data_IF_842472855021
#
_entry.id   IF_842472855021
#
_cell.length_a   1.000
_cell.length_b   1.000
_cell.length_c   1.000
_cell.angle_alpha   90.00
_cell.angle_beta   90.00
_cell.angle_gamma   90.00
#
_symmetry.space_group_name_H-M   'P 1'
#
loop_
_entity.id
_entity.type
_entity.pdbx_description
1 polymer ?
#
# COMPACT_ATOMS: atom_id res chain seq x y z
N UNK A 1 6.32 -14.74 3.34
CA UNK A 1 4.92 -14.75 3.75
C UNK A 1 4.56 -13.88 2.32
N UNK A 2 2.72 -14.25 2.38
CA UNK A 2 2.34 -14.38 1.20
C UNK A 2 2.11 -12.54 1.48
N UNK A 3 2.26 -11.60 0.02
CA UNK A 3 1.71 -10.32 0.14
C UNK A 3 0.28 -10.13 0.22
N UNK A 4 -0.61 -10.96 -0.51
CA UNK A 4 -1.87 -10.99 -0.95
C UNK A 4 -2.84 -12.13 -0.12
N UNK A 5 -3.70 -12.20 0.63
CA UNK A 5 -4.90 -13.28 0.91
C UNK A 5 -6.02 -12.92 0.40
N UNK A 6 -6.48 -14.40 0.64
CA UNK A 6 -7.93 -14.42 -0.02
C UNK A 6 -9.16 -13.80 0.76
N UNK A 7 -8.60 -13.60 1.87
CA UNK A 7 -9.32 -12.92 2.68
C UNK A 7 -9.27 -10.82 2.55
N UNK A 8 -7.80 -10.40 2.47
CA UNK A 8 -7.45 -9.03 1.60
C UNK A 8 -8.11 -8.90 -0.03
N UNK A 9 -8.31 -9.93 -0.72
CA UNK A 9 -9.07 -9.95 -1.86
C UNK A 9 -10.49 -9.77 -2.22
N UNK A 10 -10.86 -10.02 -0.86
CA UNK A 10 -12.56 -9.75 -0.19
C UNK A 10 -13.00 -8.66 0.22
N UNK A 11 -12.10 -8.31 0.67
CA UNK A 11 -11.97 -6.76 1.52
C UNK A 11 -11.75 -5.51 0.97
N UNK A 12 -10.42 -5.93 -0.10
CA UNK A 12 -10.15 -4.73 -0.52
C UNK A 12 -11.25 -4.21 -1.62
N UNK A 13 -11.96 -2.88 -2.35
CA UNK A 13 -12.80 -2.53 -3.20
C UNK A 13 -12.29 -2.88 -3.91
N UNK A 14 -13.43 -2.35 -5.44
CA UNK A 14 -12.98 -2.35 -7.17
C UNK A 14 -12.61 -0.94 -6.86
N UNK A 15 -11.60 -0.76 -8.24
CA UNK A 15 -10.63 0.58 -9.00
C UNK A 15 -12.03 1.30 -8.68
N UNK A 16 -11.85 2.64 -7.99
CA UNK A 16 -12.62 3.35 -9.09
C UNK A 16 -13.73 4.20 -7.58
N UNK A 17 -14.28 3.10 -6.53
CA UNK A 17 -14.64 3.04 -5.67
C UNK A 17 -14.64 4.47 -4.86
N UNK A 18 -13.07 4.68 -4.30
CA UNK A 18 -12.72 5.69 -3.70
C UNK A 18 -12.50 7.46 -3.91
N UNK A 19 -13.15 7.21 -5.47
CA UNK A 19 -13.08 8.22 -6.48
C UNK A 19 -13.85 9.81 -5.78
N UNK A 20 -12.98 10.72 -4.85
CA UNK A 20 -13.67 11.95 -4.87
C UNK A 20 -13.52 11.62 -2.90
N UNK A 21 -13.18 10.72 -2.69
CA UNK A 21 -13.29 10.35 -1.21
C UNK A 21 -12.17 10.90 -0.59
N UNK A 22 -11.69 10.50 0.84
CA UNK A 22 -10.78 10.22 1.79
C UNK A 22 -9.91 8.77 1.64
N UNK A 23 -10.79 7.97 0.96
CA UNK A 23 -10.65 6.96 0.72
C UNK A 23 -9.68 6.01 2.02
N UNK A 24 -10.29 4.96 2.47
CA UNK A 24 -9.83 3.90 3.76
C UNK A 24 -8.65 3.10 2.90
N UNK A 25 -7.42 3.09 3.41
CA UNK A 25 -5.92 2.52 3.69
C UNK A 25 -6.25 0.89 4.19
N UNK A 26 -6.43 -0.52 3.68
CA UNK A 26 -6.97 -1.17 4.29
C UNK A 26 -4.90 -2.48 4.41
N UNK A 27 -4.35 -1.83 3.50
CA UNK A 27 -2.82 -3.27 3.53
C UNK A 27 -1.71 -1.78 3.43
N UNK A 28 -0.93 -2.71 4.27
CA UNK A 28 0.71 -1.46 4.36
C UNK A 28 1.33 -2.59 3.80
N UNK A 29 2.02 -2.44 2.90
CA UNK A 29 3.15 -3.22 2.32
C UNK A 29 4.42 -1.73 2.95
N UNK A 30 5.74 -2.68 3.43
CA UNK A 30 6.97 -2.05 3.63
C UNK A 30 7.91 -2.84 2.99
N UNK A 31 9.66 -2.03 2.73
CA UNK A 31 10.58 -2.79 2.89
C UNK A 31 11.05 -2.77 4.03
N UNK A 32 11.80 -3.35 4.64
CA UNK A 32 12.05 -3.78 5.91
C UNK A 32 13.36 -2.96 5.80
N UNK A 33 14.88 -2.64 4.66
CA UNK A 33 15.75 -1.95 4.44
C UNK A 33 15.77 -1.22 3.74
N UNK A 34 14.65 -0.23 3.86
CA UNK A 34 14.70 0.76 3.00
C UNK A 34 13.48 1.68 3.27
N UNK A 35 13.30 2.82 3.06
CA UNK A 35 12.15 3.96 3.52
C UNK A 35 11.00 4.06 2.74
N UNK A 36 10.89 2.99 1.66
CA UNK A 36 9.69 2.87 0.61
C UNK A 36 8.46 2.17 1.75
N UNK A 37 7.10 2.65 1.56
CA UNK A 37 5.77 1.89 2.41
C UNK A 37 4.76 1.99 0.68
N UNK A 38 4.00 1.48 0.81
CA UNK A 38 2.88 1.60 -0.09
C UNK A 38 1.40 1.11 0.50
N UNK A 39 0.35 1.62 0.57
CA UNK A 39 -1.21 1.26 1.33
C UNK A 39 -2.18 1.43 0.53
N UNK A 40 -2.91 0.31 0.24
CA UNK A 40 -3.59 -0.25 -0.34
C UNK A 40 -4.95 0.43 0.04
N UNK A 41 -5.82 1.00 -0.93
CA UNK A 41 -7.29 1.36 -0.90
C UNK A 41 -8.31 0.67 -1.73
N UNK A 42 -7.66 0.02 -2.98
CA UNK A 42 -8.66 -0.47 -3.96
C UNK A 42 -8.05 -1.59 -4.71
N UNK A 43 -8.58 -2.43 -5.02
CA UNK A 43 -7.93 -3.64 -6.21
C UNK A 43 -8.69 -4.27 -7.47
N UNK A 44 -8.07 -4.29 -8.25
CA UNK A 44 -8.84 -4.75 -9.76
C UNK A 44 -9.29 -6.61 -9.04
N UNK A 45 -8.74 -7.05 -8.44
CA UNK A 45 -9.13 -8.36 -7.78
C UNK A 45 -7.87 -9.21 -8.56
N UNK A 46 -7.18 -9.17 -8.93
CA UNK A 46 -6.01 -9.57 -10.21
C UNK A 46 -4.40 -9.61 -9.76
N UNK A 47 -4.22 -7.71 -10.09
CA UNK A 47 -2.44 -7.34 -9.77
C UNK A 47 -3.12 -5.97 -9.50
N UNK A 48 -3.69 -5.21 -10.24
CA UNK A 48 -3.84 -3.65 -9.69
C UNK A 48 -4.21 -2.84 -8.79
N UNK A 49 -3.13 -2.18 -8.11
CA UNK A 49 -3.95 -1.37 -7.00
C UNK A 49 -3.59 -0.08 -6.83
N UNK A 50 -5.16 0.50 -6.20
CA UNK A 50 -4.82 1.60 -6.54
C UNK A 50 -4.66 2.34 -4.94
N UNK A 51 -3.51 3.34 -4.24
CA UNK A 51 -3.67 3.68 -3.20
C UNK A 51 -2.23 5.04 -3.08
N UNK A 52 -1.60 4.75 -2.22
CA UNK A 52 -0.24 5.55 -1.79
C UNK A 52 0.82 5.17 -1.75
N UNK A 53 2.11 5.63 -2.24
CA UNK A 53 3.65 5.28 -2.24
C UNK A 53 4.02 6.46 -1.74
N UNK A 54 4.61 6.06 -0.73
CA UNK A 54 5.58 6.84 0.51
C UNK A 54 7.20 6.78 0.23
N UNK A 55 8.11 7.36 -0.31
CA UNK A 55 9.36 6.76 -0.05
C UNK A 55 9.91 8.33 -0.43
N UNK A 56 10.26 8.93 -1.65
CA UNK A 56 11.25 10.18 -1.67
C UNK A 56 9.89 11.10 -1.52
N UNK A 57 8.79 10.78 -2.26
CA UNK A 57 7.91 11.74 -2.22
C UNK A 57 6.45 10.82 -1.56
N UNK A 58 5.28 11.76 -1.45
CA UNK A 58 3.97 10.82 -0.96
C UNK A 58 3.79 11.14 -2.42
N UNK A 59 2.73 10.07 -2.95
CA UNK A 59 2.16 10.29 -4.00
C UNK A 59 0.82 9.26 -3.81
N UNK A 60 -0.22 9.71 -4.84
CA UNK A 60 -1.10 8.37 -4.75
C UNK A 60 -1.35 8.49 -6.36
N UNK A 61 -1.70 6.90 -6.44
CA UNK A 61 -1.38 6.42 -7.91
C UNK A 61 -1.77 4.98 -7.84
N UNK A 62 -1.46 4.23 -8.88
CA UNK A 62 -1.64 2.61 -9.13
C UNK A 62 0.08 2.08 -8.97
N UNK A 63 -0.16 0.68 -8.63
CA UNK A 63 1.05 0.19 -8.79
C UNK A 63 0.73 -1.63 -8.42
N UNK A 64 1.50 -2.61 -8.82
CA UNK A 64 1.24 -3.63 -9.18
C UNK A 64 1.47 -4.63 -8.27
N UNK A 65 0.59 -5.71 -7.50
CA UNK A 65 1.36 -6.57 -6.82
C UNK A 65 2.38 -7.57 -7.74
N UNK A 66 2.60 -7.87 -8.97
CA UNK A 66 3.81 -8.60 -9.30
C UNK A 66 4.91 -7.76 -9.07
N UNK A 67 5.12 -6.42 -8.88
CA UNK A 67 5.72 -5.39 -8.99
C UNK A 67 6.59 -5.02 -7.26
N UNK A 68 5.22 -5.41 -6.64
CA UNK A 68 5.65 -5.54 -5.37
C UNK A 68 6.45 -6.89 -4.85
N UNK A 69 5.72 -8.16 -5.49
CA UNK A 69 6.60 -9.16 -5.30
C UNK A 69 8.11 -9.48 -5.90
N UNK A 70 8.47 -9.24 -6.78
CA UNK A 70 9.55 -9.21 -7.37
C UNK A 70 10.61 -7.77 -6.48
N UNK A 71 10.54 -7.25 -6.33
CA UNK A 71 11.22 -5.71 -5.29
C UNK A 71 12.28 -6.73 -4.29
N UNK A 72 13.27 -6.45 -4.25
CA UNK A 72 14.28 -6.84 -3.35
C UNK A 72 15.04 -5.58 -2.73
N UNK A 73 15.11 -5.25 -1.84
CA UNK A 73 15.57 -4.36 -0.99
C UNK A 73 16.94 -4.35 -1.43
N UNK A 74 18.00 -3.14 -0.60
CA UNK A 74 19.40 -2.93 -0.68
C UNK A 74 20.16 -4.25 -0.19
N UNK A 75 19.02 -4.58 1.00
CA UNK A 75 20.02 -5.58 1.72
C UNK A 75 19.90 -7.30 1.20
N UNK A 76 18.90 -7.34 0.39
CA UNK A 76 18.47 -8.47 -0.06
C UNK A 76 17.07 -9.18 0.24
N UNK A 77 16.31 -7.74 0.83
CA UNK A 77 15.18 -8.15 1.81
C UNK A 77 14.07 -7.89 0.77
N UNK A 78 12.85 -9.33 0.76
CA UNK A 78 11.65 -8.34 -0.01
C UNK A 78 10.90 -7.76 0.73
N UNK A 79 9.41 -7.08 0.41
CA UNK A 79 8.49 -6.50 0.88
C UNK A 79 7.62 -7.36 1.46
N UNK A 80 7.60 -6.63 2.87
CA UNK A 80 6.84 -7.37 3.90
C UNK A 80 5.59 -7.09 3.65
N UNK A 81 4.03 -7.24 4.43
CA UNK A 81 2.80 -6.61 4.96
C UNK A 81 3.22 -6.58 6.40
N UNK A 82 2.60 -5.54 6.54
CA UNK A 82 2.19 -5.18 8.00
C UNK A 82 0.99 -6.03 8.82
N UNK A 83 1.12 -7.18 9.22
CA UNK A 83 0.14 -7.53 10.19
C UNK A 83 -0.82 -6.85 11.06
N UNK A 84 -0.31 -5.66 11.62
CA UNK A 84 -0.62 -4.76 12.89
C UNK A 84 -1.37 -3.60 12.12
N UNK A 85 -1.32 -3.65 11.11
CA UNK A 85 -1.69 -2.28 10.50
C UNK A 85 -3.16 -2.33 10.36
N UNK A 86 -3.62 -0.73 11.05
CA UNK A 86 -5.19 -0.81 11.33
C UNK A 86 -5.80 0.09 9.82
N UNK A 87 -6.74 -0.58 9.28
CA UNK A 87 -8.04 0.36 8.23
C UNK A 87 -7.48 2.07 8.84
N UNK A 88 -6.91 3.08 7.33
CA UNK A 88 -6.44 4.01 8.20
C UNK A 88 -6.94 5.13 6.92
N UNK A 89 -7.88 6.20 7.44
CA UNK A 89 -7.74 7.55 6.38
C UNK A 89 -6.84 7.69 5.53
N UNK A 90 -6.75 8.41 4.45
CA UNK A 90 -5.90 8.76 3.77
C UNK A 90 -5.45 10.03 4.12
N UNK A 91 -6.25 10.58 4.48
CA UNK A 91 -5.44 12.11 5.19
C UNK A 91 -4.90 11.91 6.67
N UNK A 92 -5.44 10.67 7.23
CA UNK A 92 -4.34 10.64 8.56
C UNK A 92 -2.89 9.79 8.46
N UNK A 93 -2.96 9.04 7.37
CA UNK A 93 -1.19 8.68 7.02
C UNK A 93 -0.59 9.90 6.31
N UNK A 94 -1.22 10.47 5.19
CA UNK A 94 -0.85 12.03 4.61
C UNK A 94 0.22 12.66 5.62
N UNK A 95 -0.96 13.00 6.88
CA UNK A 95 -0.52 13.66 8.09
C UNK A 95 0.87 13.32 8.82
N UNK A 96 1.04 12.17 8.49
CA UNK A 96 2.30 11.39 8.99
C UNK A 96 3.49 11.70 8.71
N UNK A 97 3.41 11.71 7.07
CA UNK A 97 4.68 11.56 6.52
C UNK A 97 4.76 13.33 6.28
N UNK A 98 3.63 14.33 6.23
CA UNK A 98 3.85 15.56 5.96
C UNK A 98 4.77 16.22 7.33
N UNK A 99 4.48 15.95 8.27
CA UNK A 99 5.25 16.15 9.74
C UNK A 99 6.89 16.17 9.81
N UNK A 100 7.60 15.20 8.48
CA UNK A 100 8.60 14.81 8.53
C UNK A 100 9.50 14.97 7.42
N UNK A 101 8.83 15.96 6.82
CA UNK A 101 9.43 17.17 5.88
C UNK A 101 10.04 18.29 5.82
#
# INVERSE_FOLDING_TARGET
MKLMTKELRKQLPPLGTTEGTDGLCLVKYFTPDSNWTWFVQEFDGSDLFFGAVAGMEFELGYFRLSELEEITGPLGLHIERDLYFKPTPLSEIRKQYDRHG
#
